data_IF_222133606122
#
_entry.id   IF_222133606122
#
_cell.length_a   1.000
_cell.length_b   1.000
_cell.length_c   1.000
_cell.angle_alpha   90.00
_cell.angle_beta   90.00
_cell.angle_gamma   90.00
#
_symmetry.space_group_name_H-M   'P 1'
#
loop_
_entity.id
_entity.type
_entity.pdbx_description
1 polymer ?
#
# COMPACT_ATOMS: atom_id res chain seq x y z
N UNK A 1 9.68 -5.60 7.46
CA UNK A 1 9.24 -3.67 8.30
C UNK A 1 7.60 -4.06 7.54
N UNK A 2 6.83 -3.36 8.29
CA UNK A 2 5.74 -3.41 8.64
C UNK A 2 4.98 -2.47 7.93
N UNK A 3 4.67 -1.91 6.57
CA UNK A 3 4.44 -0.74 6.19
C UNK A 3 2.73 -0.85 6.11
N UNK A 4 2.11 0.20 6.88
CA UNK A 4 1.01 0.47 7.15
C UNK A 4 -0.02 0.44 5.54
N UNK A 5 0.60 1.14 4.67
CA UNK A 5 -0.28 1.27 3.02
C UNK A 5 -0.26 -0.13 2.73
N UNK A 6 1.28 -0.89 2.78
CA UNK A 6 1.15 -2.60 2.28
C UNK A 6 -0.15 -3.29 3.00
N UNK A 7 -0.01 -3.35 4.04
CA UNK A 7 -1.11 -4.16 5.01
C UNK A 7 -2.42 -3.59 4.48
N UNK A 8 -2.68 -2.27 4.31
CA UNK A 8 -3.94 -1.83 3.59
C UNK A 8 -4.41 -2.18 2.69
N UNK A 9 -3.09 -2.37 1.43
CA UNK A 9 -3.32 -3.27 0.11
C UNK A 9 -3.58 -4.26 0.11
N UNK A 10 -3.00 -5.41 0.97
CA UNK A 10 -2.83 -6.95 1.14
C UNK A 10 -4.64 -6.97 1.51
N UNK A 11 -5.03 -6.23 2.35
CA UNK A 11 -6.32 -6.07 3.09
C UNK A 11 -7.69 -6.29 1.32
N UNK A 12 -7.17 -5.18 1.22
CA UNK A 12 -8.14 -4.19 -0.29
C UNK A 12 -8.02 -5.64 -1.18
N UNK A 13 -6.60 -6.24 -1.38
CA UNK A 13 -6.51 -7.65 -2.19
C UNK A 13 -7.07 -8.79 -2.06
N UNK A 14 -7.47 -9.09 -0.53
CA UNK A 14 -7.81 -9.69 0.26
C UNK A 14 -9.66 -9.70 -0.11
N UNK A 15 -9.86 -8.72 0.01
CA UNK A 15 -11.41 -8.46 -0.68
C UNK A 15 -11.82 -8.64 -1.84
N UNK A 16 -11.14 -8.60 -2.28
CA UNK A 16 -10.86 -8.32 -3.80
C UNK A 16 -11.60 -9.93 -4.68
N UNK A 17 -10.24 -10.51 -3.73
CA UNK A 17 -10.11 -12.19 -4.02
C UNK A 17 -11.80 -12.99 -4.20
N UNK A 18 -12.26 -12.71 -3.47
CA UNK A 18 -13.62 -13.24 -3.18
C UNK A 18 -14.53 -13.47 -4.95
N UNK A 19 -13.96 -12.44 -5.39
CA UNK A 19 -14.46 -12.47 -7.21
C UNK A 19 -13.64 -13.21 -8.33
N UNK A 20 -13.28 -14.49 -7.65
CA UNK A 20 -12.14 -15.01 -8.85
C UNK A 20 -10.96 -15.18 -9.06
N UNK A 21 -10.22 -14.30 -9.09
CA UNK A 21 -8.57 -13.96 -9.62
C UNK A 21 -7.64 -14.01 -8.50
N UNK A 22 -6.55 -14.54 -8.72
CA UNK A 22 -5.37 -15.22 -7.70
C UNK A 22 -5.05 -13.20 -7.42
N UNK A 23 -4.72 -13.02 -6.25
CA UNK A 23 -3.90 -11.71 -5.92
C UNK A 23 -3.08 -11.77 -6.46
N UNK A 24 -1.91 -12.16 -6.83
CA UNK A 24 -0.64 -11.85 -7.04
C UNK A 24 -0.63 -12.81 -8.83
N UNK A 25 0.01 -12.10 -9.68
CA UNK A 25 0.55 -12.71 -10.96
C UNK A 25 2.13 -12.39 -11.02
N UNK A 26 2.53 -13.17 -11.76
CA UNK A 26 4.10 -12.18 -12.38
C UNK A 26 3.16 -11.11 -13.29
N UNK A 27 4.43 -9.59 -13.17
CA UNK A 27 4.10 -8.43 -14.35
C UNK A 27 5.43 -8.61 -14.27
N UNK A 28 5.95 -7.74 -15.96
CA UNK A 28 7.23 -7.45 -15.85
C UNK A 28 7.55 -6.00 -15.13
N UNK A 29 8.51 -5.62 -14.86
CA UNK A 29 9.40 -4.57 -13.82
C UNK A 29 9.02 -3.52 -14.71
N UNK A 30 8.44 -2.60 -14.59
CA UNK A 30 8.02 -1.25 -15.24
C UNK A 30 9.52 0.00 -14.74
N UNK A 31 10.85 -0.79 -15.20
CA UNK A 31 12.01 0.08 -14.07
C UNK A 31 11.57 1.47 -14.55
N UNK A 32 11.61 1.74 -16.01
CA UNK A 32 11.44 3.41 -16.04
C UNK A 32 10.36 4.50 -15.31
N UNK A 33 9.17 3.69 -14.83
CA UNK A 33 8.28 4.01 -14.01
C UNK A 33 8.99 4.07 -12.88
N UNK A 34 9.60 3.31 -12.19
CA UNK A 34 9.93 3.00 -10.71
C UNK A 34 11.04 4.13 -10.60
N UNK A 35 11.89 3.63 -11.45
CA UNK A 35 12.67 4.97 -11.44
C UNK A 35 13.11 6.62 -11.65
N UNK A 36 11.73 6.60 -12.32
CA UNK A 36 11.49 8.11 -12.83
C UNK A 36 10.84 8.59 -11.66
N UNK A 37 9.76 7.83 -11.02
CA UNK A 37 9.00 7.92 -9.46
C UNK A 37 10.25 8.74 -8.60
N UNK A 38 11.45 7.27 -8.62
CA UNK A 38 12.01 7.51 -7.34
C UNK A 38 13.11 8.76 -7.87
N UNK A 39 13.33 9.50 -9.09
CA UNK A 39 14.31 10.18 -9.47
C UNK A 39 13.63 11.88 -9.20
N UNK A 40 12.25 12.19 -9.34
CA UNK A 40 11.20 13.04 -9.19
C UNK A 40 11.24 12.90 -7.59
N UNK A 41 11.04 11.99 -6.62
CA UNK A 41 11.14 12.12 -5.27
C UNK A 41 12.47 12.69 -5.13
N UNK A 42 13.59 12.27 -5.45
CA UNK A 42 14.68 12.83 -5.12
C UNK A 42 14.82 14.20 -4.89
N UNK A 43 14.42 14.86 -6.45
CA UNK A 43 14.46 15.85 -6.93
C UNK A 43 14.09 17.10 -5.70
N UNK A 44 12.98 16.81 -5.61
CA UNK A 44 11.54 17.45 -4.75
C UNK A 44 11.95 17.60 -3.85
N UNK A 45 13.10 16.28 -2.97
CA UNK A 45 13.52 16.48 -1.72
C UNK A 45 14.75 17.53 -1.64
N UNK A 46 14.85 17.69 -2.71
CA UNK A 46 16.92 18.30 -3.02
C UNK A 46 15.83 19.54 -3.17
N UNK A 47 14.67 20.01 -3.58
CA UNK A 47 14.44 21.23 -3.78
C UNK A 47 13.68 21.93 -3.15
N UNK A 48 13.66 21.34 -1.56
CA UNK A 48 12.89 21.46 -0.82
C UNK A 48 11.04 21.77 -1.02
N UNK A 49 10.71 21.23 -1.87
CA UNK A 49 9.20 20.96 -2.61
C UNK A 49 8.62 19.47 -1.81
N UNK A 50 8.36 19.90 -0.16
CA UNK A 50 8.18 19.33 0.75
C UNK A 50 6.27 18.54 0.19
N UNK A 51 5.27 19.12 -1.11
CA UNK A 51 4.46 18.69 -0.57
C UNK A 51 4.26 17.61 -1.81
N UNK A 52 5.27 17.93 -2.99
CA UNK A 52 5.40 16.72 -4.01
C UNK A 52 6.34 15.36 -3.28
N UNK A 53 7.03 15.41 -2.58
CA UNK A 53 7.26 14.06 -1.71
C UNK A 53 6.95 13.79 -0.94
N UNK A 54 5.38 14.34 -0.09
CA UNK A 54 4.93 14.06 1.01
C UNK A 54 3.52 13.24 0.01
N UNK A 55 3.59 13.52 -0.95
CA UNK A 55 2.46 12.86 -1.71
C UNK A 55 2.78 10.83 -2.53
N UNK A 56 4.15 11.11 -2.66
CA UNK A 56 4.75 9.79 -3.22
C UNK A 56 5.33 9.03 -1.73
N UNK A 57 5.39 9.72 -0.50
CA UNK A 57 5.88 8.79 0.45
C UNK A 57 4.61 7.97 0.91
N UNK A 58 4.91 6.91 0.89
CA UNK A 58 3.70 5.91 1.55
C UNK A 58 3.48 6.33 2.98
N UNK A 59 4.01 6.63 4.03
CA UNK A 59 3.60 7.15 5.40
C UNK A 59 2.73 7.85 5.22
N UNK A 60 3.49 9.19 4.96
CA UNK A 60 2.41 10.24 4.32
C UNK A 60 1.31 10.14 3.80
N UNK A 61 1.18 9.28 2.92
CA UNK A 61 -0.53 9.17 2.01
C UNK A 61 -1.13 8.33 2.96
N UNK A 62 -0.56 7.34 4.11
CA UNK A 62 -1.38 6.10 5.19
C UNK A 62 -2.27 7.62 5.89
N UNK A 63 -1.01 8.28 6.05
CA UNK A 63 -1.53 9.48 7.50
C UNK A 63 -2.28 10.36 7.02
N UNK A 64 -2.33 11.24 5.74
CA UNK A 64 -3.82 11.72 4.77
C UNK A 64 -4.90 10.65 5.22
N UNK A 65 -4.78 9.55 4.80
CA UNK A 65 -6.20 8.74 4.43
C UNK A 65 -6.79 8.26 5.88
N UNK A 66 -5.63 8.45 7.11
CA UNK A 66 -6.41 7.96 8.55
C UNK A 66 -6.91 9.24 8.69
N UNK A 67 -5.94 10.34 8.75
CA UNK A 67 -6.20 11.66 9.69
C UNK A 67 -7.59 12.15 8.81
N UNK A 68 -8.23 11.90 7.40
CA UNK A 68 -8.89 12.51 6.64
C UNK A 68 -10.40 12.00 6.35
N UNK A 69 -10.18 9.94 5.97
CA UNK A 69 -11.09 9.06 5.97
C UNK A 69 -11.35 8.13 7.61
N UNK A 70 -10.88 8.14 8.10
CA UNK A 70 -10.39 7.00 9.12
C UNK A 70 -10.87 8.02 10.60
N UNK A 71 -10.76 8.61 10.76
CA UNK A 71 -10.75 9.55 12.04
C UNK A 71 -11.95 10.37 12.02
N UNK A 72 -12.74 10.76 11.29
CA UNK A 72 -14.30 11.38 11.32
C UNK A 72 -14.92 10.04 11.15
N UNK A 73 -14.68 8.95 10.63
CA UNK A 73 -15.59 7.53 10.81
C UNK A 73 -15.36 7.22 12.68
N UNK A 74 -14.06 7.30 13.21
CA UNK A 74 -13.96 6.90 14.41
C UNK A 74 -14.40 7.81 15.13
N UNK A 75 -14.78 9.13 15.55
CA UNK A 75 -15.18 10.04 15.82
C UNK A 75 -16.44 9.88 15.61
N UNK A 76 -17.33 9.58 15.11
CA UNK A 76 -18.72 10.05 14.64
C UNK A 76 -19.07 8.46 15.76
N UNK A 77 -18.41 6.86 15.34
CA UNK A 77 -19.05 6.38 16.13
C UNK A 77 -18.71 6.43 18.21
N UNK A 78 -17.97 7.25 18.04
CA UNK A 78 -17.61 7.50 19.42
C UNK A 78 -18.40 8.43 20.16
N UNK A 79 -18.80 9.41 19.13
CA UNK A 79 -20.47 10.21 19.66
C UNK A 79 -21.28 9.50 19.83
N UNK A 80 -21.49 8.38 18.60
CA UNK A 80 -22.46 7.49 18.79
C UNK A 80 -22.82 6.83 20.18
N UNK A 81 -21.59 6.41 20.71
CA UNK A 81 -21.34 5.58 21.70
C UNK A 81 -21.79 6.36 23.21
N UNK A 82 -21.38 7.73 22.84
CA UNK A 82 -21.15 8.84 24.25
C UNK A 82 -22.59 9.05 24.08
N UNK A 83 -23.72 8.88 23.00
CA UNK A 83 -24.94 9.25 23.52
C UNK A 83 -25.76 7.90 24.45
N UNK A 84 -25.45 6.78 23.92
CA UNK A 84 -25.86 5.35 24.18
C UNK A 84 -25.14 5.77 26.24
N UNK A 85 -23.88 5.73 26.19
CA UNK A 85 -23.72 5.66 27.28
C UNK A 85 -24.11 6.86 28.05
N UNK A 86 -24.56 8.05 28.03
CA UNK A 86 -25.77 9.22 28.07
C UNK A 86 -26.80 8.48 28.73
N UNK A 87 -27.41 7.85 27.88
CA UNK A 87 -28.68 6.98 28.34
C UNK A 87 -28.48 6.25 28.64
N UNK A 88 -27.77 5.62 29.11
CA UNK A 88 -27.27 4.77 30.55
C UNK A 88 -26.85 4.97 31.77
N UNK A 89 -26.96 6.53 31.88
CA UNK A 89 -26.20 7.20 32.78
C UNK A 89 -25.28 7.13 33.05
N UNK A 90 -23.94 6.68 32.19
CA UNK A 90 -22.54 6.19 32.42
C UNK A 90 -21.80 7.55 31.45
N UNK A 91 -20.68 7.67 32.11
CA UNK A 91 -20.03 9.25 31.62
C UNK A 91 -18.54 8.59 30.95
N UNK A 92 -18.68 7.57 31.00
CA UNK A 92 -17.08 6.96 30.30
C UNK A 92 -16.91 7.25 28.72
N UNK A 93 -17.44 7.73 27.81
CA UNK A 93 -17.29 8.23 26.60
C UNK A 93 -17.97 9.92 26.68
N UNK A 94 -17.06 10.59 25.93
CA UNK A 94 -17.70 12.38 25.93
C UNK A 94 -17.41 12.47 24.48
N UNK A 95 -18.28 13.55 24.03
CA UNK A 95 -18.70 13.82 22.62
C UNK A 95 -17.28 14.55 22.17
N UNK A 96 -17.07 14.41 21.31
CA UNK A 96 -16.20 14.65 20.34
C UNK A 96 -16.19 15.87 19.18
N UNK A 97 -16.04 17.34 19.35
CA UNK A 97 -16.12 17.81 17.56
C UNK A 97 -15.70 17.23 16.68
N UNK A 98 -16.85 16.84 15.59
CA UNK A 98 -16.21 16.17 13.98
C UNK A 98 -15.18 17.05 13.86
N UNK A 99 -14.04 17.93 13.73
CA UNK A 99 -13.93 18.36 12.36
C UNK A 99 -12.80 18.31 11.19
N UNK A 100 -13.32 18.56 9.95
CA UNK A 100 -13.08 18.19 8.66
C UNK A 100 -11.91 19.69 8.37
N UNK A 101 -10.34 19.57 8.48
CA UNK A 101 -9.47 20.11 9.01
C UNK A 101 -9.46 21.14 7.45
N UNK A 102 -10.01 20.43 6.15
CA UNK A 102 -9.45 21.09 5.24
C UNK A 102 -10.26 20.60 3.70
N UNK A 103 -11.25 20.97 2.99
CA UNK A 103 -11.89 20.43 1.77
C UNK A 103 -10.73 19.88 0.58
N UNK A 104 -9.45 20.73 0.31
CA UNK A 104 -8.66 20.18 -0.21
C UNK A 104 -8.22 18.69 0.30
N UNK A 105 -7.28 19.21 1.06
CA UNK A 105 -6.91 17.51 1.67
C UNK A 105 -7.59 16.19 1.95
N UNK A 106 -9.09 16.44 2.14
CA UNK A 106 -9.52 15.76 2.13
C UNK A 106 -10.00 15.08 0.62
N UNK A 107 -10.36 16.05 -0.40
CA UNK A 107 -10.28 15.11 -1.93
C UNK A 107 -8.54 14.49 -2.22
N UNK A 108 -7.95 15.08 -1.48
CA UNK A 108 -6.78 14.61 -1.70
C UNK A 108 -6.14 13.18 -1.37
N UNK A 109 -7.05 13.13 -0.31
CA UNK A 109 -6.91 11.98 0.67
C UNK A 109 -7.67 10.76 -0.16
N UNK A 110 -9.25 11.15 -0.31
CA UNK A 110 -10.26 10.37 -1.11
C UNK A 110 -9.63 9.77 -2.27
N UNK A 111 -9.12 10.59 -3.21
CA UNK A 111 -8.68 10.38 -4.21
C UNK A 111 -7.57 8.82 -4.44
N UNK A 112 -6.27 9.66 -3.57
CA UNK A 112 -5.26 8.48 -2.97
C UNK A 112 -5.93 7.20 -2.88
N UNK A 113 -6.57 7.12 -1.69
CA UNK A 113 -7.20 6.17 -1.05
C UNK A 113 -8.44 5.60 -2.42
N UNK A 114 -8.97 6.16 -3.27
CA UNK A 114 -9.90 5.26 -4.11
C UNK A 114 -8.65 4.96 -5.33
N UNK A 115 -8.05 5.65 -5.69
CA UNK A 115 -6.61 4.96 -6.70
C UNK A 115 -5.48 3.71 -6.14
N UNK A 116 -5.32 3.68 -4.91
CA UNK A 116 -4.79 2.68 -4.41
C UNK A 116 -6.15 1.74 -3.96
N UNK A 117 -6.93 1.36 -3.80
CA UNK A 117 -8.03 -0.05 -3.82
C UNK A 117 -8.07 0.01 -5.36
N UNK A 118 -7.93 0.65 -6.24
CA UNK A 118 -8.11 -0.27 -7.69
C UNK A 118 -7.17 -0.77 -7.69
N UNK A 119 -5.56 -0.38 -8.04
CA UNK A 119 -4.37 -0.41 -7.88
C UNK A 119 -4.34 -1.99 -7.37
N UNK A 120 -4.73 -2.04 -5.84
CA UNK A 120 -4.62 -3.11 -4.98
C UNK A 120 -5.68 -4.49 -5.44
N UNK A 121 -6.78 -4.21 -5.50
CA UNK A 121 -8.18 -4.59 -6.12
C UNK A 121 -6.81 -5.43 -7.51
N UNK A 122 -6.58 -4.84 -8.81
CA UNK A 122 -6.27 -5.42 -10.02
C UNK A 122 -5.21 -6.47 -9.61
N UNK A 123 -4.03 -5.79 -8.95
CA UNK A 123 -3.02 -6.71 -9.22
C UNK A 123 -2.03 -6.81 -7.78
N UNK A 124 -2.82 -6.43 -6.15
CA UNK A 124 -2.25 -6.38 -5.49
C UNK A 124 -1.43 -5.44 -4.85
N UNK A 125 -0.30 -5.61 -4.79
CA UNK A 125 0.57 -4.35 -3.92
C UNK A 125 1.82 -3.50 -5.23
N UNK A 126 0.73 -3.48 -6.43
CA UNK A 126 1.50 -2.46 -7.45
C UNK A 126 1.37 -1.16 -7.28
N UNK A 127 1.03 -0.55 -6.45
CA UNK A 127 1.37 0.79 -5.76
C UNK A 127 3.03 0.83 -5.05
N UNK A 128 3.38 -0.34 -4.55
CA UNK A 128 4.25 -0.65 -3.74
C UNK A 128 5.58 -0.75 -4.39
N UNK A 129 5.42 -1.79 -5.52
CA UNK A 129 5.97 -1.98 -6.32
C UNK A 129 6.62 -1.77 -8.01
N UNK A 130 5.50 0.16 -8.44
CA UNK A 130 5.49 0.54 -9.42
C UNK A 130 6.10 1.68 -9.02
N UNK A 131 5.88 2.14 -7.98
CA UNK A 131 5.42 4.17 -7.98
C UNK A 131 6.21 4.27 -6.50
N UNK A 132 6.12 3.27 -5.44
CA UNK A 132 6.52 4.05 -4.16
C UNK A 132 8.38 3.88 -4.30
N UNK A 133 8.75 5.26 -3.69
CA UNK A 133 10.22 5.15 -4.04
C UNK A 133 11.25 4.11 -3.04
N UNK A 134 10.21 3.74 -1.55
CA UNK A 134 11.23 2.82 -0.67
C UNK A 134 10.94 1.73 -1.52
N UNK A 135 9.95 1.19 -1.69
CA UNK A 135 10.05 -0.06 -2.52
C UNK A 135 10.68 0.01 -3.55
N UNK A 136 11.15 0.69 -4.67
CA UNK A 136 12.24 1.20 -5.41
C UNK A 136 13.97 0.80 -4.55
N UNK A 137 13.80 1.43 -3.65
CA UNK A 137 15.08 1.56 -3.29
C UNK A 137 15.39 0.30 -2.51
N UNK A 138 14.34 -0.58 -1.67
CA UNK A 138 14.48 -2.14 -0.90
C UNK A 138 14.49 -2.88 -2.17
N UNK A 139 14.45 -2.90 -3.90
CA UNK A 139 14.12 -3.94 -4.79
C UNK A 139 15.44 -3.66 -5.16
N UNK A 140 15.98 -1.98 -5.06
CA UNK A 140 17.61 -2.00 -5.56
C UNK A 140 18.69 -3.29 -4.89
N UNK A 141 18.20 -2.57 -3.57
CA UNK A 141 19.53 -3.59 -2.74
C UNK A 141 19.00 -4.87 -2.51
N UNK A 142 17.73 -5.20 -3.04
CA UNK A 142 17.57 -6.46 -2.71
C UNK A 142 18.85 -7.47 -3.99
N UNK A 143 18.67 -7.07 -5.00
CA UNK A 143 20.26 -6.76 -5.96
C UNK A 143 21.32 -7.55 -5.42
N UNK A 144 21.51 -6.75 -4.19
CA UNK A 144 23.01 -7.01 -3.62
C UNK A 144 22.56 -7.92 -2.17
N UNK A 145 21.65 -8.85 -2.25
CA UNK A 145 21.11 -9.24 -0.62
C UNK A 145 21.87 -10.30 -1.23
N UNK A 146 22.90 -10.68 0.16
CA UNK A 146 23.35 -12.30 0.52
C UNK A 146 22.96 -13.76 0.14
N UNK A 147 21.84 -13.21 1.11
CA UNK A 147 20.64 -14.51 0.67
C UNK A 147 19.96 -13.75 0.08
N UNK A 148 19.59 -14.75 -1.32
CA UNK A 148 18.76 -14.82 -2.60
C UNK A 148 17.93 -16.17 -2.80
N UNK A 149 16.46 -15.90 -2.86
CA UNK A 149 15.79 -17.43 -2.73
C UNK A 149 15.74 -17.89 -4.37
N UNK A 150 16.31 -19.28 -4.30
CA UNK A 150 16.53 -19.51 -5.80
C UNK A 150 15.25 -20.57 -6.14
N UNK A 151 14.93 -20.99 -7.39
CA UNK A 151 14.40 -22.28 -7.65
C UNK A 151 14.97 -23.10 -8.20
N UNK A 152 14.50 -24.25 -7.56
CA UNK A 152 15.35 -25.07 -7.83
C UNK A 152 14.32 -26.40 -9.21
N UNK A 153 15.38 -26.30 -9.91
CA UNK A 153 14.19 -26.48 -10.76
C UNK A 153 14.04 -28.58 -11.28
N UNK A 154 14.97 -28.80 -11.00
CA UNK A 154 14.75 -30.47 -10.51
C UNK A 154 13.90 -30.48 -9.46
N UNK A 155 13.69 -29.97 -8.48
CA UNK A 155 12.61 -30.47 -7.24
C UNK A 155 11.23 -29.50 -7.76
N UNK A 156 11.08 -29.06 -8.41
CA UNK A 156 10.02 -28.51 -8.74
C UNK A 156 9.13 -28.79 -9.68
N UNK A 157 7.73 -29.01 -8.60
CA UNK A 157 6.64 -29.33 -9.00
C UNK A 157 5.70 -28.89 -10.06
N UNK A 158 6.03 -27.83 -10.54
CA UNK A 158 5.29 -26.54 -11.14
C UNK A 158 4.09 -26.55 -10.73
N UNK A 159 4.09 -26.15 -9.59
CA UNK A 159 2.23 -25.93 -8.95
C UNK A 159 2.22 -24.56 -8.71
N UNK A 160 3.22 -23.78 -9.46
CA UNK A 160 2.84 -22.16 -9.21
C UNK A 160 2.29 -22.02 -7.50
N UNK A 161 2.44 -21.82 -6.72
CA UNK A 161 2.61 -21.80 -5.80
C UNK A 161 3.19 -20.59 -5.41
N UNK A 162 4.26 -20.87 -5.81
CA UNK A 162 5.38 -19.70 -5.11
C UNK A 162 5.13 -18.22 -5.69
N UNK A 163 4.87 -18.23 -7.31
CA UNK A 163 4.52 -17.12 -7.78
C UNK A 163 2.88 -16.37 -6.95
N UNK A 164 1.93 -17.37 -6.90
CA UNK A 164 0.98 -16.94 -6.17
C UNK A 164 0.68 -15.75 -5.30
N UNK A 165 1.88 -16.64 -4.18
CA UNK A 165 2.24 -16.32 -2.77
C UNK A 165 3.34 -14.37 -2.72
N UNK A 166 3.73 -14.69 -4.05
CA UNK A 166 4.74 -13.34 -3.63
C UNK A 166 4.10 -12.16 -3.91
N UNK A 167 4.33 -11.49 -2.87
CA UNK A 167 4.01 -10.12 -2.66
C UNK A 167 4.43 -9.46 -3.80
N UNK A 168 5.99 -9.29 -3.89
CA UNK A 168 6.83 -8.79 -4.98
C UNK A 168 6.44 -8.79 -6.51
N UNK A 169 5.35 -10.19 -6.81
CA UNK A 169 4.88 -10.30 -8.07
C UNK A 169 6.15 -10.45 -9.40
N UNK A 170 7.34 -11.34 -8.59
CA UNK A 170 8.50 -11.26 -9.21
C UNK A 170 8.61 -12.69 -9.14
N UNK A 171 8.04 -13.75 -9.39
CA UNK A 171 8.22 -14.91 -9.75
C UNK A 171 7.54 -15.43 -10.78
N UNK A 172 8.87 -15.85 -12.32
CA UNK A 172 7.79 -16.19 -13.32
C UNK A 172 7.87 -17.68 -12.99
N UNK A 173 6.24 -18.30 -12.64
CA UNK A 173 6.34 -19.65 -12.71
C UNK A 173 6.36 -20.59 -13.50
N UNK A 174 6.34 -19.94 -15.18
CA UNK A 174 6.30 -20.41 -16.38
C UNK A 174 7.68 -20.46 -16.47
N UNK A 175 9.04 -20.09 -16.34
CA UNK A 175 10.39 -19.97 -16.92
C UNK A 175 11.20 -20.32 -15.32
N UNK A 176 10.39 -20.84 -14.19
CA UNK A 176 11.11 -20.98 -13.26
C UNK A 176 12.07 -19.75 -12.65
N UNK A 177 12.07 -18.95 -13.10
CA UNK A 177 12.76 -17.44 -12.99
C UNK A 177 12.27 -16.41 -11.66
N UNK A 178 13.67 -15.82 -11.04
CA UNK A 178 13.57 -14.39 -10.28
C UNK A 178 13.63 -13.37 -10.40
N UNK A 179 12.91 -12.35 -11.03
CA UNK A 179 13.50 -11.37 -11.16
C UNK A 179 13.45 -10.59 -10.13
N UNK A 180 14.96 -10.54 -9.51
CA UNK A 180 15.08 -9.47 -8.67
C UNK A 180 16.01 -8.24 -8.73
N UNK A 181 15.01 -7.67 -9.98
CA UNK A 181 15.26 -5.93 -10.54
C UNK A 181 14.18 -5.43 -9.29
N UNK A 182 12.91 -5.92 -8.62
CA UNK A 182 11.48 -5.81 -7.74
C UNK A 182 12.47 -5.72 -6.48
#
# INVERSE_FOLDING_TARGET
>A
MICPLGVFQDVAAWIGKKRKKLPYSYSPALSLLRYGALAIFIITLVAGVSFIATLFAPYSAYGRIANNLFQPIWLWGNNLFAHLAERAGSYAFYEVDIWIKSLPTFIVAAATFVILILLAWRNGRTYCNTICPVGTVLGFLSRYSLFRITIDTEKCNKCGLCARHCKAACINAKEHTIDYSR
#
